data_IF_581825104220
#
_entry.id   IF_581825104220
#
_cell.length_a   1.000
_cell.length_b   1.000
_cell.length_c   1.000
_cell.angle_alpha   90.00
_cell.angle_beta   90.00
_cell.angle_gamma   90.00
#
_symmetry.space_group_name_H-M   'P 1'
#
loop_
_entity.id
_entity.type
_entity.pdbx_description
1 polymer ?
#
# COMPACT_ATOMS: atom_id res chain seq x y z
N UNK A 1 -4.02 5.82 12.94
CA UNK A 1 -3.35 4.73 12.02
C UNK A 1 -4.16 3.21 12.09
N UNK A 2 -4.38 2.99 13.34
CA UNK A 2 -5.12 1.88 13.83
C UNK A 2 -6.36 2.04 13.01
N UNK A 3 -6.86 3.06 13.72
CA UNK A 3 -8.54 3.42 13.01
C UNK A 3 -8.50 3.47 11.45
N UNK A 4 -7.40 3.99 10.62
CA UNK A 4 -8.18 3.65 9.06
C UNK A 4 -7.64 2.65 8.50
N UNK A 5 -7.01 1.64 9.94
CA UNK A 5 -6.65 0.25 9.18
C UNK A 5 -8.00 -0.46 9.58
N UNK A 6 -8.83 -0.43 10.37
CA UNK A 6 -9.49 -0.64 11.08
C UNK A 6 -11.17 -0.85 9.74
N UNK A 7 -11.35 1.02 9.31
CA UNK A 7 -12.10 1.49 8.79
C UNK A 7 -11.58 0.57 8.04
N UNK A 8 -11.01 0.45 6.76
CA UNK A 8 -11.03 -0.14 5.28
C UNK A 8 -11.04 -1.79 5.73
N UNK A 9 -10.87 -2.11 6.84
CA UNK A 9 -11.39 -4.06 7.12
C UNK A 9 -12.91 -3.82 6.79
N UNK A 10 -13.36 -2.73 7.87
CA UNK A 10 -14.61 -2.84 7.78
C UNK A 10 -15.28 -2.60 6.57
N UNK A 11 -14.85 -1.64 5.95
CA UNK A 11 -15.94 -1.48 4.31
C UNK A 11 -15.60 -2.72 3.76
N UNK A 12 -14.25 -3.21 3.69
CA UNK A 12 -14.64 -5.00 2.75
C UNK A 12 -15.17 -5.73 3.62
N UNK A 13 -15.32 -6.06 4.84
CA UNK A 13 -16.36 -6.75 5.64
C UNK A 13 -17.63 -6.81 5.21
N UNK A 14 -18.27 -5.32 5.66
CA UNK A 14 -19.23 -4.83 4.98
C UNK A 14 -19.89 -5.29 3.61
N UNK A 15 -19.04 -5.36 2.57
CA UNK A 15 -19.33 -5.42 1.34
C UNK A 15 -19.93 -7.06 1.22
N UNK A 16 -19.09 -7.92 1.42
CA UNK A 16 -18.96 -9.38 1.52
C UNK A 16 -20.17 -9.75 2.24
N UNK A 17 -20.54 -9.21 3.10
CA UNK A 17 -21.94 -9.33 4.08
C UNK A 17 -23.39 -9.18 3.35
N UNK A 18 -22.95 -7.78 2.45
CA UNK A 18 -24.15 -7.25 1.73
C UNK A 18 -24.44 -8.25 0.46
N UNK A 19 -23.37 -8.95 -0.05
CA UNK A 19 -23.43 -9.77 -1.36
C UNK A 19 -23.74 -11.46 -0.21
N UNK A 20 -23.96 -11.65 1.16
CA UNK A 20 -24.67 -12.47 1.61
C UNK A 20 -25.83 -12.37 1.92
N UNK A 21 -25.94 -11.29 2.39
CA UNK A 21 -27.34 -11.04 2.65
C UNK A 21 -28.89 -10.81 1.84
N UNK A 22 -28.04 -11.06 0.43
CA UNK A 22 -28.79 -10.99 -0.65
C UNK A 22 -28.86 -12.61 -1.32
N UNK A 23 -29.00 -13.57 -0.24
CA UNK A 23 -28.98 -14.87 -0.18
C UNK A 23 -27.87 -15.45 -1.21
N UNK A 24 -26.76 -15.04 -2.08
CA UNK A 24 -25.88 -15.10 -2.04
C UNK A 24 -24.77 -16.07 -1.68
N UNK A 25 -24.14 -17.37 -1.58
CA UNK A 25 -23.10 -17.88 -1.10
C UNK A 25 -21.81 -16.89 -1.49
N UNK A 26 -20.91 -17.07 -0.47
CA UNK A 26 -19.43 -16.09 -0.94
C UNK A 26 -18.65 -17.37 -1.39
N UNK A 27 -18.27 -16.61 -2.67
CA UNK A 27 -17.38 -17.48 -3.88
C UNK A 27 -16.23 -16.29 -3.61
N UNK A 28 -15.11 -17.10 -4.49
CA UNK A 28 -13.76 -16.50 -4.93
C UNK A 28 -13.99 -15.32 -5.86
N UNK A 29 -14.89 -15.48 -6.66
CA UNK A 29 -15.39 -14.26 -7.19
C UNK A 29 -16.24 -13.27 -6.58
N UNK A 30 -17.21 -13.38 -5.44
CA UNK A 30 -17.82 -12.79 -4.95
C UNK A 30 -16.73 -11.56 -4.37
N UNK A 31 -15.71 -12.03 -3.39
CA UNK A 31 -14.61 -11.69 -2.71
C UNK A 31 -13.69 -10.98 -3.84
N UNK A 32 -13.54 -11.20 -4.69
CA UNK A 32 -12.45 -10.68 -5.63
C UNK A 32 -13.27 -9.50 -6.55
N UNK A 33 -14.72 -9.22 -6.31
CA UNK A 33 -15.55 -8.56 -6.90
C UNK A 33 -15.81 -7.32 -5.76
N UNK A 34 -15.92 -7.55 -4.35
CA UNK A 34 -15.76 -6.94 -3.41
C UNK A 34 -14.35 -6.02 -3.63
N UNK A 35 -13.16 -6.58 -3.40
CA UNK A 35 -12.40 -6.18 -3.41
C UNK A 35 -12.22 -5.08 -4.60
N UNK A 36 -12.42 -5.29 -5.78
CA UNK A 36 -12.14 -4.69 -6.68
C UNK A 36 -13.16 -3.45 -7.23
N UNK A 37 -14.45 -3.07 -6.28
CA UNK A 37 -15.70 -2.78 -6.26
C UNK A 37 -14.60 -1.34 -5.34
N UNK A 38 -14.05 -1.92 -4.13
CA UNK A 38 -13.58 -0.74 -2.61
C UNK A 38 -12.29 -0.47 -3.69
N UNK A 39 -11.22 -0.92 -4.10
CA UNK A 39 -9.91 -0.43 -5.21
C UNK A 39 -10.90 0.73 -6.22
N UNK A 40 -11.35 0.12 -6.47
CA UNK A 40 -12.26 1.78 -7.75
C UNK A 40 -12.52 2.79 -7.09
N UNK A 41 -13.57 2.64 -5.78
CA UNK A 41 -14.27 3.53 -5.46
C UNK A 41 -12.76 4.62 -4.72
N UNK A 42 -12.16 3.91 -4.09
CA UNK A 42 -10.77 4.91 -3.69
C UNK A 42 -10.05 5.63 -4.79
N UNK A 43 -9.76 4.75 -5.75
CA UNK A 43 -8.81 5.33 -7.04
C UNK A 43 -8.17 6.76 -7.24
N UNK A 44 -9.12 7.57 -7.13
CA UNK A 44 -9.17 9.15 -7.22
C UNK A 44 -7.78 9.10 -6.17
N UNK A 45 -8.48 9.20 -4.62
CA UNK A 45 -7.75 9.47 -3.40
C UNK A 45 -6.03 9.14 -3.47
N UNK A 46 -6.17 7.70 -3.85
CA UNK A 46 -4.93 6.94 -4.28
C UNK A 46 -3.91 7.64 -5.23
N UNK A 47 -4.47 8.01 -6.62
CA UNK A 47 -3.84 8.91 -7.64
C UNK A 47 -3.43 9.90 -6.91
N UNK A 48 -4.33 11.03 -6.24
CA UNK A 48 -4.15 11.99 -5.58
C UNK A 48 -2.47 11.79 -4.38
N UNK A 49 -2.44 11.31 -3.89
CA UNK A 49 -1.48 10.34 -3.23
C UNK A 49 -0.20 10.08 -3.62
N UNK A 50 -0.29 10.04 -4.80
CA UNK A 50 0.53 9.42 -5.62
C UNK A 50 1.34 10.44 -6.79
N UNK A 51 0.54 11.23 -6.93
CA UNK A 51 0.74 12.27 -8.11
C UNK A 51 2.40 12.87 -7.24
N UNK A 52 2.18 13.22 -5.84
CA UNK A 52 3.33 14.60 -5.67
C UNK A 52 4.59 13.81 -5.55
N UNK A 53 4.53 12.09 -5.45
CA UNK A 53 6.00 11.53 -4.96
C UNK A 53 6.55 11.61 -6.96
N UNK A 54 8.24 11.43 -6.14
CA UNK A 54 9.22 11.21 -6.97
C UNK A 54 9.12 9.71 -7.26
N UNK A 55 9.91 9.37 -8.67
CA UNK A 55 10.41 8.03 -9.02
C UNK A 55 11.00 7.52 -8.00
N UNK A 56 11.73 8.08 -7.24
CA UNK A 56 12.97 7.37 -6.41
C UNK A 56 11.37 6.86 -5.32
N UNK A 57 10.77 7.83 -4.80
CA UNK A 57 9.31 6.81 -3.61
C UNK A 57 9.03 6.38 -4.24
N UNK A 58 8.51 6.29 -5.55
CA UNK A 58 7.53 5.12 -5.72
C UNK A 58 8.32 3.85 -5.99
N UNK A 59 9.58 3.87 -6.10
CA UNK A 59 10.50 2.44 -6.27
C UNK A 59 10.46 2.40 -5.03
N UNK A 60 11.11 2.86 -3.79
CA UNK A 60 10.76 2.38 -2.46
C UNK A 60 9.32 1.88 -1.85
N UNK A 61 8.35 2.44 -2.41
CA UNK A 61 7.04 1.85 -1.69
C UNK A 61 7.08 0.50 -2.76
N UNK A 62 7.39 -0.03 -4.03
CA UNK A 62 7.41 -0.91 -4.23
C UNK A 62 8.61 -1.78 -3.64
N UNK A 63 9.95 -1.27 -3.08
CA UNK A 63 10.61 -1.90 -2.50
C UNK A 63 9.70 -2.47 -1.18
N UNK A 64 9.32 -1.85 -0.58
CA UNK A 64 8.77 -2.57 0.90
C UNK A 64 7.40 -3.20 -0.05
N UNK A 65 6.58 -3.30 -0.60
CA UNK A 65 5.48 -4.48 -1.16
C UNK A 65 6.41 -5.47 -1.65
N UNK A 66 7.20 -5.39 -2.43
CA UNK A 66 8.54 -6.89 -2.39
C UNK A 66 8.61 -7.37 -1.61
N UNK A 67 8.48 -6.71 0.28
CA UNK A 67 9.03 -7.71 1.24
C UNK A 67 10.23 -7.40 1.97
N UNK A 68 10.84 -6.08 1.62
CA UNK A 68 11.92 -5.25 1.95
C UNK A 68 11.03 -4.41 2.81
N UNK A 69 11.81 -4.53 4.35
CA UNK A 69 10.87 -3.59 5.34
C UNK A 69 12.19 -3.18 6.37
N UNK A 70 13.54 -3.43 6.22
CA UNK A 70 14.73 -3.09 7.32
C UNK A 70 15.99 -3.07 5.98
N UNK A 71 16.13 -3.78 5.25
CA UNK A 71 17.33 -4.33 4.04
C UNK A 71 17.80 -2.88 3.12
N UNK A 72 17.01 -1.57 2.86
CA UNK A 72 16.90 -1.08 1.85
C UNK A 72 18.14 -0.31 2.09
N UNK A 73 19.17 -0.17 2.54
CA UNK A 73 21.20 -0.34 2.59
C UNK A 73 21.55 -1.22 2.04
N UNK A 74 21.18 -2.14 1.68
CA UNK A 74 21.77 -3.13 0.74
C UNK A 74 22.00 -2.99 -0.58
N UNK A 75 23.55 -2.96 -1.14
CA UNK A 75 23.71 -2.69 -2.55
C UNK A 75 22.50 -3.47 -3.45
N UNK A 76 22.61 -4.56 -3.21
CA UNK A 76 21.68 -5.63 -4.35
C UNK A 76 20.22 -5.32 -3.98
N UNK A 77 20.04 -4.37 -3.08
CA UNK A 77 18.03 -3.68 -3.03
C UNK A 77 18.41 -2.66 -3.99
N UNK A 78 19.37 -1.64 -3.68
CA UNK A 78 19.39 -0.31 -3.81
C UNK A 78 19.42 -0.70 -5.69
N UNK A 79 20.21 -1.16 -5.95
CA UNK A 79 20.87 -1.86 -7.73
C UNK A 79 18.69 -2.40 -7.96
N UNK A 80 18.64 -3.04 -7.34
CA UNK A 80 17.20 -3.72 -8.20
C UNK A 80 16.18 -2.65 -8.07
N UNK A 81 15.90 -2.18 -6.87
CA UNK A 81 14.40 -1.02 -7.11
C UNK A 81 15.08 0.85 -7.23
N UNK A 82 16.18 0.52 -7.77
CA UNK A 82 17.06 1.78 -8.08
C UNK A 82 16.80 2.74 -7.20
N UNK A 83 17.04 2.68 -5.93
CA UNK A 83 16.79 3.65 -4.94
C UNK A 83 17.81 4.68 -5.01
N UNK A 84 19.07 4.81 -5.16
CA UNK A 84 20.06 5.16 -5.16
C UNK A 84 20.99 5.29 -3.94
N UNK A 85 21.53 6.72 -3.55
CA UNK A 85 22.36 6.14 -2.79
C UNK A 85 22.06 6.46 -1.30
N UNK A 86 22.69 5.50 -0.33
CA UNK A 86 22.38 5.38 1.16
C UNK A 86 21.81 6.70 1.28
N UNK A 87 22.15 7.70 1.45
CA UNK A 87 21.55 9.00 1.80
C UNK A 87 20.54 9.29 1.04
N UNK A 88 20.60 8.99 0.16
CA UNK A 88 18.41 9.29 -0.60
C UNK A 88 17.86 7.97 0.31
N UNK A 89 18.29 7.24 0.63
CA UNK A 89 17.13 6.20 1.16
C UNK A 89 17.12 6.52 2.60
N UNK A 90 17.76 7.55 3.34
CA UNK A 90 17.61 8.31 4.29
C UNK A 90 16.24 9.43 3.74
N UNK A 91 16.40 10.06 2.77
CA UNK A 91 15.55 11.28 2.20
C UNK A 91 14.17 10.56 2.31
N UNK A 92 14.33 9.11 1.25
CA UNK A 92 13.32 8.83 1.33
C UNK A 92 11.97 8.27 2.16
N UNK A 93 12.92 7.81 3.47
CA UNK A 93 12.53 7.29 4.28
C UNK A 93 11.23 8.47 4.90
N UNK A 94 12.32 9.36 5.45
CA UNK A 94 11.43 10.77 6.07
C UNK A 94 10.61 11.13 5.38
N UNK A 95 10.79 11.51 4.22
CA UNK A 95 9.65 11.88 3.38
C UNK A 95 8.12 11.62 3.23
N UNK A 96 8.60 9.92 3.14
CA UNK A 96 7.50 8.90 3.08
C UNK A 96 6.72 8.63 4.15
N UNK A 97 7.13 8.81 5.46
CA UNK A 97 6.60 9.15 6.67
C UNK A 97 5.96 10.33 7.34
N UNK A 98 6.75 11.50 6.91
CA UNK A 98 5.81 12.45 6.72
C UNK A 98 4.63 12.97 5.82
N UNK A 99 4.66 12.41 4.95
CA UNK A 99 3.17 12.13 4.05
C UNK A 99 2.48 11.19 4.60
N UNK A 100 2.89 10.11 5.60
CA UNK A 100 2.15 9.41 6.42
C UNK A 100 1.52 8.05 5.25
N UNK A 101 2.15 7.54 4.23
CA UNK A 101 2.32 6.44 3.24
C UNK A 101 2.71 5.53 3.98
N UNK A 102 4.07 5.63 4.64
CA UNK A 102 4.91 4.69 4.74
C UNK A 102 4.94 5.03 6.55
N UNK A 103 4.75 3.62 7.69
CA UNK A 103 4.85 4.00 8.80
C UNK A 103 5.91 3.18 9.57
N UNK A 104 6.86 3.71 10.45
CA UNK A 104 8.02 2.34 10.97
C UNK A 104 7.26 1.91 12.29
N UNK A 105 7.62 0.36 12.31
CA UNK A 105 7.52 -0.37 13.58
C UNK A 105 8.62 -0.90 14.28
N UNK A 106 9.08 -0.27 15.28
CA UNK A 106 10.61 -0.35 15.42
C UNK A 106 11.88 -0.36 14.51
N UNK A 107 12.31 -1.01 13.75
CA UNK A 107 13.59 -0.70 12.91
C UNK A 107 12.84 -0.76 11.31
N UNK A 108 11.74 -1.46 11.42
CA UNK A 108 11.13 -1.81 9.77
C UNK A 108 9.89 -0.71 9.56
N UNK A 109 9.68 -0.91 8.09
CA UNK A 109 9.08 0.11 7.32
C UNK A 109 7.69 -0.44 6.69
N UNK A 110 6.69 -0.17 7.05
CA UNK A 110 5.60 -0.56 6.08
C UNK A 110 4.75 0.66 5.31
N UNK A 111 3.87 0.16 4.28
CA UNK A 111 2.75 1.01 3.86
C UNK A 111 1.79 0.85 5.61
N UNK A 112 1.49 2.25 5.47
CA UNK A 112 0.50 2.71 6.69
C UNK A 112 -1.02 2.04 6.14
N UNK A 113 -1.12 2.52 5.12
CA UNK A 113 -2.61 1.44 4.26
C UNK A 113 -2.74 0.42 3.63
N UNK A 114 -3.29 -0.81 4.17
CA UNK A 114 -3.24 -2.20 3.59
C UNK A 114 -4.12 -1.78 2.31
N UNK A 115 -5.09 -1.06 2.21
CA UNK A 115 -6.06 -0.86 1.00
C UNK A 115 -4.73 -0.29 0.20
N UNK A 116 -4.35 0.85 0.49
CA UNK A 116 -2.97 1.57 -0.63
C UNK A 116 -2.73 0.59 -1.25
N UNK A 117 -2.02 -0.11 -0.33
CA UNK A 117 -1.19 -1.41 -0.50
C UNK A 117 -1.69 -2.03 -1.79
N UNK A 118 -2.49 -2.88 -1.81
CA UNK A 118 -3.60 -3.30 -2.42
C UNK A 118 -3.37 -2.98 -3.88
N UNK A 119 -3.94 -1.84 -3.77
CA UNK A 119 -4.11 -1.08 -5.03
C UNK A 119 -2.85 -1.03 -5.75
N UNK A 120 -1.66 -0.10 -5.24
CA UNK A 120 -0.64 0.08 -5.62
C UNK A 120 0.06 -1.00 -5.96
N UNK A 121 0.22 -2.57 -5.93
CA UNK A 121 0.14 -3.64 -5.68
C UNK A 121 -0.51 -3.60 -7.41
N UNK A 122 -1.47 -3.37 -7.67
CA UNK A 122 -2.46 -3.94 -8.63
C UNK A 122 -2.32 -3.11 -9.94
N UNK A 123 -1.58 -1.45 -9.74
CA UNK A 123 -1.61 -0.91 -10.85
C UNK A 123 -0.46 -0.06 -11.24
N UNK A 124 0.44 -0.24 -10.11
CA UNK A 124 1.97 0.09 -10.36
C UNK A 124 2.50 -0.91 -10.29
N UNK A 125 2.62 -1.66 -10.56
CA UNK A 125 3.75 -3.39 -10.72
C UNK A 125 3.38 -3.92 -11.78
#
# INVERSE_FOLDING_TARGET
MVDNYSSYVQQLSWLVFSLIDEGQVVTDEHLKQGVKDLLNSQEQLFMQQIEPLTAYQMNFLRCILSGHHDDFGETAVREEFQLGSVSNITRLKTALVDKDIVEMSGKRYYITDPVFALWFRSRMF
#
